data_IF_758623230406
#
_entry.id   IF_758623230406
#
_cell.length_a   1.000
_cell.length_b   1.000
_cell.length_c   1.000
_cell.angle_alpha   90.00
_cell.angle_beta   90.00
_cell.angle_gamma   90.00
#
_symmetry.space_group_name_H-M   'P 1'
#
loop_
_entity.id
_entity.type
_entity.pdbx_description
1 polymer ?
#
# COMPACT_ATOMS: atom_id res chain seq x y z
N UNK A 1 4.19 -16.22 -7.35
CA UNK A 1 3.69 -17.01 -6.15
C UNK A 1 2.98 -16.03 -4.93
N UNK A 2 3.94 -15.24 -4.18
CA UNK A 2 3.12 -14.34 -3.17
C UNK A 2 2.16 -13.40 -3.47
N UNK A 3 2.25 -12.70 -4.79
CA UNK A 3 1.38 -11.75 -5.23
C UNK A 3 0.26 -12.41 -6.03
N UNK A 4 -0.04 -13.88 -6.66
CA UNK A 4 -1.09 -14.76 -6.75
C UNK A 4 -1.33 -15.31 -5.63
N UNK A 5 -1.32 -15.13 -4.40
CA UNK A 5 -1.81 -16.22 -3.36
C UNK A 5 -3.16 -15.61 -3.20
N UNK A 6 -3.64 -16.30 -2.20
CA UNK A 6 -5.30 -15.37 -1.91
C UNK A 6 -5.41 -14.79 -0.93
N UNK A 7 -5.94 -13.17 -1.08
CA UNK A 7 -5.46 -12.27 0.48
C UNK A 7 -6.04 -13.09 1.30
N UNK A 8 -4.92 -12.88 2.54
CA UNK A 8 -5.85 -13.06 3.79
C UNK A 8 -6.05 -11.91 4.93
N UNK A 9 -7.40 -12.13 5.94
CA UNK A 9 -7.75 -11.24 6.67
C UNK A 9 -6.41 -11.00 7.64
N UNK A 10 -5.09 -11.08 7.71
CA UNK A 10 -3.96 -11.02 8.06
C UNK A 10 -3.48 -9.33 7.48
N UNK A 11 -3.53 -9.99 6.36
CA UNK A 11 -2.94 -9.01 5.07
C UNK A 11 -3.97 -7.78 5.37
N UNK A 12 -5.07 -7.49 5.09
CA UNK A 12 -5.75 -6.45 5.15
C UNK A 12 -5.95 -6.22 6.37
N UNK A 13 -5.80 -6.73 7.39
CA UNK A 13 -5.58 -6.04 8.81
C UNK A 13 -4.69 -5.48 8.65
N UNK A 14 -3.34 -5.62 8.45
CA UNK A 14 -2.17 -5.46 8.47
C UNK A 14 -1.55 -3.97 7.67
N UNK A 15 -2.97 -4.04 6.42
CA UNK A 15 -3.04 -3.03 5.42
C UNK A 15 -3.26 -1.78 6.18
N UNK A 16 -4.57 -1.61 7.34
CA UNK A 16 -5.60 -0.94 7.18
C UNK A 16 -4.97 0.01 8.58
N UNK A 17 -4.26 -1.03 9.61
CA UNK A 17 -3.27 -0.65 10.42
C UNK A 17 -2.36 0.61 10.19
N UNK A 18 -1.61 -0.24 8.43
CA UNK A 18 -1.04 0.69 8.07
C UNK A 18 -0.81 2.09 7.38
N UNK A 19 -2.35 2.06 7.15
CA UNK A 19 -3.08 3.47 6.79
C UNK A 19 -2.69 5.06 7.56
N UNK A 20 -2.70 5.75 7.13
CA UNK A 20 -2.26 6.90 8.06
C UNK A 20 -4.20 7.64 8.63
N UNK A 21 -4.07 8.41 10.26
CA UNK A 21 -5.58 8.38 10.33
C UNK A 21 -5.12 9.91 9.79
N UNK A 22 -6.45 10.53 10.41
CA UNK A 22 -6.25 12.20 10.40
C UNK A 22 -6.53 12.56 8.69
N UNK A 23 -6.88 11.73 7.67
CA UNK A 23 -7.13 12.56 6.11
C UNK A 23 -8.20 12.58 6.01
N UNK A 24 -8.55 13.72 5.21
CA UNK A 24 -9.82 14.11 4.71
C UNK A 24 -10.55 12.79 3.98
N UNK A 25 -11.77 12.27 4.87
CA UNK A 25 -12.44 11.46 4.34
C UNK A 25 -12.97 11.44 2.83
N UNK A 26 -13.36 10.47 2.41
CA UNK A 26 -13.85 10.23 0.99
C UNK A 26 -15.35 11.25 0.19
N UNK A 27 -15.81 10.97 -0.78
CA UNK A 27 -16.98 11.21 -0.78
C UNK A 27 -18.41 10.73 -0.23
N UNK A 28 -17.74 9.72 0.66
CA UNK A 28 -18.57 8.77 1.47
C UNK A 28 -18.66 9.60 2.88
N UNK A 29 -17.68 10.45 3.26
CA UNK A 29 -17.44 10.90 4.58
C UNK A 29 -17.36 9.77 5.68
N UNK A 30 -16.79 8.99 5.07
CA UNK A 30 -16.14 7.84 6.14
C UNK A 30 -14.07 7.96 6.14
N UNK A 31 -13.57 8.36 7.49
CA UNK A 31 -12.46 8.66 7.17
C UNK A 31 -11.85 7.50 8.23
N UNK A 32 -10.62 6.98 7.61
CA UNK A 32 -9.88 5.99 8.12
C UNK A 32 -10.07 5.38 9.40
N UNK A 33 -10.48 6.18 10.52
CA UNK A 33 -10.50 5.98 11.92
C UNK A 33 -11.78 5.37 12.05
N UNK A 34 -13.06 5.69 11.17
CA UNK A 34 -14.00 4.71 11.26
C UNK A 34 -13.57 3.55 10.47
N UNK A 35 -13.28 2.83 9.82
CA UNK A 35 -12.51 1.33 9.23
C UNK A 35 -11.36 1.18 10.45
N UNK A 36 -11.10 1.61 11.41
CA UNK A 36 -9.56 0.97 12.21
C UNK A 36 -10.48 0.83 13.32
N UNK A 37 -11.60 1.54 14.13
CA UNK A 37 -12.18 1.37 14.49
C UNK A 37 -13.20 0.21 14.59
N UNK A 38 -14.11 -0.23 13.81
CA UNK A 38 -14.92 -1.05 13.04
C UNK A 38 -14.05 -1.91 12.83
N UNK A 39 -12.73 -2.64 12.83
CA UNK A 39 -12.47 -3.58 11.83
C UNK A 39 -12.78 -4.61 12.38
N UNK A 40 -12.91 -4.97 13.21
CA UNK A 40 -13.23 -6.41 13.78
C UNK A 40 -14.61 -6.46 13.16
N UNK A 41 -16.03 -5.70 13.01
CA UNK A 41 -16.98 -5.94 12.46
C UNK A 41 -16.78 -6.44 10.38
N UNK A 42 -15.98 -5.26 10.36
CA UNK A 42 -15.28 -5.31 8.43
C UNK A 42 -14.81 -6.08 8.08
N UNK A 43 -13.72 -6.68 8.58
CA UNK A 43 -12.34 -7.05 8.41
C UNK A 43 -12.81 -8.33 7.04
N UNK A 44 -14.00 -9.13 7.52
CA UNK A 44 -14.41 -9.85 6.86
C UNK A 44 -15.27 -10.18 5.95
N UNK A 45 -16.23 -8.65 5.50
CA UNK A 45 -17.15 -8.25 4.48
C UNK A 45 -15.78 -7.60 3.66
N UNK A 46 -15.09 -6.65 4.08
CA UNK A 46 -14.02 -6.15 2.98
C UNK A 46 -13.05 -7.05 2.21
N UNK A 47 -12.50 -7.95 2.95
CA UNK A 47 -11.45 -9.06 2.29
C UNK A 47 -12.52 -10.21 1.75
N UNK A 48 -13.80 -10.38 1.62
CA UNK A 48 -14.12 -11.52 0.99
C UNK A 48 -14.90 -10.48 -0.29
N UNK A 49 -15.22 -8.69 -0.04
CA UNK A 49 -15.71 -8.05 -1.43
C UNK A 49 -14.23 -8.05 -2.28
N UNK A 50 -13.14 -7.55 -1.60
CA UNK A 50 -11.98 -7.50 -2.16
C UNK A 50 -11.49 -8.87 -3.57
N UNK A 51 -11.60 -10.18 -2.52
CA UNK A 51 -11.14 -11.21 -3.48
C UNK A 51 -12.79 -11.23 -4.41
N UNK A 52 -13.93 -11.02 -4.56
CA UNK A 52 -14.58 -11.17 -5.24
C UNK A 52 -14.12 -9.98 -6.58
N UNK A 53 -13.80 -8.77 -5.88
CA UNK A 53 -13.47 -7.95 -7.19
C UNK A 53 -12.19 -8.57 -7.90
N UNK A 54 -11.11 -9.18 -7.30
CA UNK A 54 -10.02 -9.61 -7.96
C UNK A 54 -10.11 -10.66 -8.99
N UNK A 55 -11.37 -11.54 -8.67
CA UNK A 55 -12.00 -12.68 -9.10
C UNK A 55 -12.44 -12.39 -10.91
N UNK A 56 -13.21 -11.12 -10.56
CA UNK A 56 -14.15 -10.40 -11.26
C UNK A 56 -13.59 -9.16 -12.27
N UNK A 57 -12.91 -9.20 -11.68
CA UNK A 57 -11.76 -7.89 -12.42
C UNK A 57 -12.39 -6.67 -12.70
N UNK A 58 -13.48 -6.41 -11.62
CA UNK A 58 -14.20 -5.58 -11.39
C UNK A 58 -14.72 -4.80 -10.30
N UNK A 59 -14.44 -4.03 -9.67
CA UNK A 59 -14.50 -3.24 -8.43
C UNK A 59 -15.91 -3.23 -8.52
N UNK A 60 -17.13 -3.72 -7.31
CA UNK A 60 -18.56 -3.44 -6.98
C UNK A 60 -18.52 -2.05 -7.23
N UNK A 61 -19.55 -1.61 -8.15
CA UNK A 61 -20.42 -0.19 -8.49
C UNK A 61 -19.95 0.56 -7.03
N UNK A 62 -20.58 -0.22 -5.70
CA UNK A 62 -21.02 1.28 -4.79
C UNK A 62 -19.42 1.39 -3.98
N UNK A 63 -18.26 0.29 -4.17
CA UNK A 63 -16.83 0.95 -4.38
C UNK A 63 -16.30 1.56 -4.85
N UNK A 64 -16.21 2.15 -6.30
CA UNK A 64 -15.95 3.27 -7.28
C UNK A 64 -15.83 4.45 -6.45
N UNK A 65 -16.64 4.74 -5.58
CA UNK A 65 -16.86 5.64 -4.40
C UNK A 65 -16.58 5.92 -3.00
N UNK A 66 -15.91 4.77 -2.54
CA UNK A 66 -15.24 4.80 -1.31
C UNK A 66 -14.17 4.86 -1.39
N UNK A 67 -13.33 5.96 -0.98
CA UNK A 67 -11.77 6.23 -0.79
C UNK A 67 -11.36 5.35 0.02
N UNK A 68 -11.89 5.04 0.64
CA UNK A 68 -10.71 4.34 2.03
C UNK A 68 -10.59 2.63 1.72
N UNK A 69 -11.50 2.19 0.88
CA UNK A 69 -11.71 0.39 0.15
C UNK A 69 -10.29 0.52 -0.82
N UNK A 70 -10.45 1.22 -1.96
CA UNK A 70 -9.40 1.33 -2.42
C UNK A 70 -7.58 1.26 -1.78
N UNK A 71 -8.02 2.45 -0.83
CA UNK A 71 -6.47 2.79 -0.21
C UNK A 71 -6.17 1.59 0.24
N UNK A 72 -7.18 0.59 1.15
CA UNK A 72 -6.82 -0.54 1.67
C UNK A 72 -6.19 -1.78 0.83
N UNK A 73 -6.86 -1.59 -0.20
CA UNK A 73 -6.48 -2.62 -1.39
C UNK A 73 -5.06 -2.41 -2.20
N UNK A 74 -4.77 -0.78 -2.41
CA UNK A 74 -3.37 -0.52 -2.76
C UNK A 74 -2.67 -0.58 -1.90
N UNK A 75 -2.75 -0.72 -0.78
CA UNK A 75 -1.94 -0.93 0.47
C UNK A 75 -1.43 -2.29 0.92
N UNK A 76 -2.35 -3.50 0.74
CA UNK A 76 -2.15 -4.54 0.96
C UNK A 76 -0.59 -5.20 -0.57
N UNK A 77 -1.43 -4.67 -1.96
CA UNK A 77 -0.45 -4.57 -2.80
C UNK A 77 0.70 -3.73 -2.68
N UNK A 78 1.23 -3.03 -2.04
CA UNK A 78 1.91 -2.15 -1.89
C UNK A 78 3.08 -3.01 -1.00
N UNK A 79 2.38 -3.72 0.20
CA UNK A 79 3.35 -4.46 0.98
C UNK A 79 3.43 -5.73 0.36
N UNK A 80 2.62 -6.58 -0.32
CA UNK A 80 3.50 -8.40 -1.32
C UNK A 80 4.14 -7.39 -2.02
N UNK A 81 4.56 -6.36 -2.69
CA UNK A 81 5.48 -6.13 -3.35
C UNK A 81 6.61 -5.52 -2.88
N UNK A 82 6.67 -4.85 -1.45
CA UNK A 82 8.04 -4.10 -0.81
C UNK A 82 9.13 -5.10 -0.97
N UNK A 83 8.94 -6.67 -0.76
CA UNK A 83 10.43 -7.43 -0.50
C UNK A 83 11.00 -7.87 -1.74
N UNK A 84 10.26 -7.31 -2.98
CA UNK A 84 10.64 -7.59 -4.25
C UNK A 84 11.09 -6.84 -5.54
N UNK A 85 10.36 -5.37 -4.70
CA UNK A 85 10.83 -4.22 -5.35
C UNK A 85 12.49 -3.85 -5.33
N UNK A 86 12.91 -4.30 -3.94
CA UNK A 86 14.43 -3.81 -3.76
C UNK A 86 15.19 -4.67 -4.74
N UNK A 87 14.86 -5.87 -5.28
CA UNK A 87 15.42 -6.24 -6.30
C UNK A 87 15.36 -6.48 -7.81
N UNK A 88 14.03 -5.92 -8.08
CA UNK A 88 14.14 -5.49 -9.67
C UNK A 88 14.77 -3.96 -9.79
N UNK A 89 14.49 -2.61 -9.06
CA UNK A 89 15.19 -1.79 -9.40
C UNK A 89 16.21 -1.35 -8.61
N UNK A 90 17.27 -0.52 -9.47
CA UNK A 90 18.45 -0.03 -9.37
C UNK A 90 18.37 0.00 -8.29
N UNK A 91 20.01 0.35 -7.23
CA UNK A 91 20.28 0.55 -6.01
C UNK A 91 19.76 2.66 -6.29
N UNK A 92 20.75 3.12 -6.90
CA UNK A 92 19.81 4.35 -7.07
C UNK A 92 18.36 5.32 -7.13
N UNK A 93 17.68 3.88 -7.47
CA UNK A 93 15.92 4.68 -6.75
C UNK A 93 15.42 4.53 -5.46
N UNK A 94 15.87 5.98 -4.83
CA UNK A 94 15.62 5.92 -3.37
C UNK A 94 14.27 6.51 -3.03
N UNK A 95 13.28 6.58 -3.99
CA UNK A 95 12.22 7.51 -3.79
C UNK A 95 11.41 6.27 -2.97
N UNK A 96 10.45 6.45 -2.58
CA UNK A 96 9.43 5.52 -1.88
C UNK A 96 9.91 4.29 -1.21
N UNK A 97 11.14 4.20 -1.45
CA UNK A 97 12.06 2.94 -1.33
C UNK A 97 12.35 2.72 0.49
N UNK A 98 11.98 1.20 0.93
CA UNK A 98 11.96 1.06 2.59
C UNK A 98 13.91 0.58 2.24
N UNK A 99 14.25 1.73 3.24
CA UNK A 99 15.37 1.73 3.48
C UNK A 99 16.47 2.25 2.63
N UNK A 100 16.30 2.96 1.99
CA UNK A 100 16.96 4.20 1.04
C UNK A 100 16.30 5.16 0.98
N UNK A 101 17.36 6.43 1.36
CA UNK A 101 17.12 7.79 1.63
C UNK A 101 17.36 8.42 0.10
N UNK A 102 16.84 9.44 -0.38
CA UNK A 102 16.94 10.54 -1.27
C UNK A 102 18.37 11.06 -0.80
N UNK A 103 19.32 11.03 0.32
CA UNK A 103 20.70 11.97 1.04
C UNK A 103 21.60 10.92 0.32
N UNK A 104 21.61 9.27 0.45
CA UNK A 104 22.24 8.79 -0.11
C UNK A 104 22.53 9.19 -1.93
N UNK A 105 21.51 9.58 -2.87
CA UNK A 105 22.33 9.80 -4.07
C UNK A 105 22.46 11.20 -3.91
N UNK A 106 22.66 11.73 -3.06
CA UNK A 106 23.57 13.25 -3.02
C UNK A 106 24.92 13.10 -2.48
N UNK A 107 24.94 11.80 -1.42
CA UNK A 107 26.01 11.32 -0.88
C UNK A 107 27.18 10.99 -2.25
N UNK A 108 26.56 10.09 -3.14
CA UNK A 108 26.80 8.98 -4.23
C UNK A 108 27.14 10.18 -5.17
N UNK A 109 26.50 11.19 -5.62
CA UNK A 109 27.43 12.44 -6.21
C UNK A 109 28.30 13.05 -6.22
N UNK A 110 28.21 13.36 -4.26
CA UNK A 110 29.17 14.41 -3.79
C UNK A 110 30.51 13.68 -3.91
N UNK A 111 30.75 12.36 -3.63
CA UNK A 111 31.94 11.41 -3.79
C UNK A 111 32.01 11.16 -5.21
N UNK A 112 31.31 10.99 -6.63
CA UNK A 112 31.81 11.01 -7.88
C UNK A 112 32.75 12.12 -8.42
N UNK A 113 32.02 13.59 -7.89
CA UNK A 113 32.83 14.82 -8.04
C UNK A 113 33.67 14.70 -7.15
N UNK A 114 34.42 14.49 -6.20
CA UNK A 114 35.61 14.45 -5.79
C UNK A 114 36.82 13.81 -6.43
N UNK A 115 35.78 12.23 -6.84
CA UNK A 115 37.38 11.34 -6.96
C UNK A 115 37.63 11.58 -7.99
N UNK A 116 36.85 12.53 -9.37
CA UNK A 116 36.99 13.21 -10.61
C UNK A 116 37.71 14.13 -10.57
N UNK A 117 38.50 14.74 -9.56
CA UNK A 117 39.40 15.97 -9.38
C UNK A 117 40.94 15.31 -9.48
#
# INVERSE_FOLDING_TARGET
ELLDADMSEMEVLRALKCLQINKTPGPDGFSVDYYKAFSNKLLTPLTNMIKEALKNNKLPEPLSLLNADYKILSKVIALRLEDIMTKIIHTDQTGFIKNRHGADNVRCLLHILNTAQ
#
